data_IF_803613652936
#
_entry.id   IF_803613652936
#
_cell.length_a   1.000
_cell.length_b   1.000
_cell.length_c   1.000
_cell.angle_alpha   90.00
_cell.angle_beta   90.00
_cell.angle_gamma   90.00
#
_symmetry.space_group_name_H-M   'P 1'
#
loop_
_entity.id
_entity.type
_entity.pdbx_description
1 polymer ?
#
# COMPACT_ATOMS: atom_id res chain seq x y z
N UNK A 1 0.50 -57.87 9.07
CA UNK A 1 0.22 -56.25 9.90
C UNK A 1 0.37 -55.00 8.97
N UNK A 2 0.26 -55.19 7.30
CA UNK A 2 -0.13 -54.16 6.64
C UNK A 2 -1.40 -53.83 6.55
N UNK A 3 -2.34 -54.08 6.65
CA UNK A 3 -3.72 -54.14 6.54
C UNK A 3 -4.77 -53.10 7.69
N UNK A 4 -4.14 -52.88 8.78
CA UNK A 4 -4.55 -52.12 9.88
C UNK A 4 -4.19 -50.40 9.51
N UNK A 5 -2.48 -50.60 8.94
CA UNK A 5 -2.44 -48.67 8.60
C UNK A 5 -3.07 -48.86 7.82
N UNK A 6 -3.29 -49.19 6.65
CA UNK A 6 -3.69 -48.71 5.28
C UNK A 6 -5.57 -48.12 5.75
N UNK A 7 -6.04 -49.11 6.84
CA UNK A 7 -7.37 -49.00 7.29
C UNK A 7 -7.24 -47.58 7.77
N UNK A 8 -6.21 -47.09 8.86
CA UNK A 8 -6.48 -45.73 9.68
C UNK A 8 -6.14 -44.54 8.48
N UNK A 9 -5.39 -44.77 7.73
CA UNK A 9 -4.94 -43.94 6.54
C UNK A 9 -6.01 -43.64 5.75
N UNK A 10 -7.19 -44.33 5.11
CA UNK A 10 -8.11 -43.96 4.43
C UNK A 10 -9.43 -43.49 5.63
N UNK A 11 -9.78 -43.70 6.57
CA UNK A 11 -10.36 -43.27 7.46
C UNK A 11 -9.98 -41.60 7.90
N UNK A 12 -9.00 -41.43 7.69
CA UNK A 12 -8.34 -40.24 8.18
C UNK A 12 -8.93 -38.95 7.37
N UNK A 13 -8.01 -39.71 6.01
CA UNK A 13 -8.77 -38.78 4.51
C UNK A 13 -9.71 -38.72 4.32
N UNK A 14 -10.93 -39.55 4.94
CA UNK A 14 -12.32 -39.41 4.38
C UNK A 14 -12.68 -38.63 5.69
N UNK A 15 -12.29 -38.60 6.96
CA UNK A 15 -12.60 -37.14 8.07
C UNK A 15 -12.07 -35.64 7.32
N UNK A 16 -11.10 -35.56 6.56
CA UNK A 16 -10.82 -34.11 6.42
C UNK A 16 -11.22 -33.86 5.37
N UNK A 17 -12.13 -34.69 4.13
CA UNK A 17 -13.06 -34.30 3.28
C UNK A 17 -14.18 -34.36 3.35
N UNK A 18 -14.95 -34.29 4.79
CA UNK A 18 -16.25 -34.05 5.23
C UNK A 18 -16.03 -32.85 6.36
N UNK A 19 -15.15 -32.50 6.34
CA UNK A 19 -15.13 -31.43 7.44
C UNK A 19 -14.24 -29.72 6.69
N UNK A 20 -14.39 -30.18 5.01
CA UNK A 20 -14.60 -29.12 4.23
C UNK A 20 -15.42 -28.23 3.92
N UNK A 21 -15.41 -26.93 4.34
CA UNK A 21 -16.69 -26.11 3.89
C UNK A 21 -16.64 -25.83 2.96
N UNK A 22 -18.01 -25.62 1.80
CA UNK A 22 -18.00 -25.61 0.38
C UNK A 22 -18.37 -24.02 0.08
N UNK A 23 -17.34 -23.64 -0.44
CA UNK A 23 -17.72 -22.20 -1.28
C UNK A 23 -17.78 -22.00 -2.82
N UNK A 24 -18.92 -21.51 -2.55
CA UNK A 24 -19.46 -20.90 -3.93
C UNK A 24 -19.54 -19.83 -4.84
N UNK A 25 -18.81 -19.58 -5.67
CA UNK A 25 -18.54 -18.17 -6.33
C UNK A 25 -18.83 -17.93 -7.71
N UNK A 26 -20.44 -16.96 -7.55
CA UNK A 26 -20.73 -16.84 -8.89
C UNK A 26 -20.24 -15.49 -9.88
N UNK A 27 -19.49 -15.47 -10.67
CA UNK A 27 -19.33 -14.46 -11.41
C UNK A 27 -20.26 -13.92 -12.30
N UNK A 28 -21.52 -14.17 -12.55
CA UNK A 28 -22.68 -13.82 -12.99
C UNK A 28 -23.76 -12.70 -12.04
N UNK A 29 -22.94 -12.81 -10.76
CA UNK A 29 -23.54 -11.72 -10.14
C UNK A 29 -22.34 -10.94 -9.73
N UNK A 30 -22.40 -9.38 -10.13
CA UNK A 30 -21.68 -8.59 -10.05
C UNK A 30 -21.67 -7.04 -8.85
N UNK A 31 -21.13 -7.23 -7.68
CA UNK A 31 -21.22 -5.41 -6.82
C UNK A 31 -20.30 -4.54 -7.14
N UNK A 32 -19.55 -4.18 -6.66
CA UNK A 32 -18.85 -2.88 -6.52
C UNK A 32 -17.12 -3.14 -7.41
N UNK A 33 -16.71 -2.02 -8.02
CA UNK A 33 -15.56 -1.99 -8.75
C UNK A 33 -14.63 -1.57 -7.04
N UNK A 34 -13.44 -2.34 -7.57
CA UNK A 34 -12.39 -1.84 -6.53
C UNK A 34 -11.32 -0.87 -7.05
N UNK A 35 -11.14 -0.24 -6.94
CA UNK A 35 -10.10 1.04 -7.71
C UNK A 35 -8.34 0.19 -7.64
N UNK A 36 -8.22 -0.57 -5.78
CA UNK A 36 -7.23 -0.72 -5.61
C UNK A 36 -7.01 -0.49 -4.44
N UNK A 37 -5.55 -1.07 -3.79
CA UNK A 37 -4.87 -0.96 -2.32
C UNK A 37 -4.11 0.26 -2.36
N UNK A 38 -3.56 0.33 -1.43
CA UNK A 38 -2.84 1.72 -0.84
C UNK A 38 -2.49 1.70 0.47
N UNK A 39 -1.25 2.79 0.67
CA UNK A 39 -0.57 3.44 2.15
C UNK A 39 -0.24 4.38 1.70
N UNK A 40 0.24 5.20 2.65
CA UNK A 40 0.89 6.39 2.32
C UNK A 40 2.34 6.81 3.27
N UNK A 41 3.03 7.58 2.89
CA UNK A 41 4.03 8.27 3.29
C UNK A 41 4.87 9.19 4.21
N UNK A 42 3.26 10.19 4.58
CA UNK A 42 3.14 11.04 5.05
C UNK A 42 4.46 11.19 6.01
N UNK A 43 4.42 12.46 6.94
CA UNK A 43 5.23 13.04 8.00
C UNK A 43 6.45 12.48 7.52
N UNK A 44 7.24 12.79 6.70
CA UNK A 44 8.89 12.23 6.01
C UNK A 44 8.98 10.92 6.18
N UNK A 45 8.19 9.95 6.03
CA UNK A 45 8.23 8.74 5.50
C UNK A 45 9.00 8.41 4.56
N UNK A 46 8.25 9.20 3.20
CA UNK A 46 9.21 9.12 1.67
C UNK A 46 10.88 9.54 2.02
N UNK A 47 10.86 10.60 2.91
CA UNK A 47 12.35 10.86 3.10
C UNK A 47 12.86 10.01 2.87
N UNK A 48 12.73 8.43 4.12
CA UNK A 48 13.64 7.60 4.45
C UNK A 48 13.74 6.44 3.53
N UNK A 49 12.56 6.46 2.99
CA UNK A 49 12.93 5.91 0.92
C UNK A 49 13.79 6.62 0.57
N UNK A 50 13.77 7.77 0.13
CA UNK A 50 14.66 9.07 -0.91
C UNK A 50 16.10 8.91 0.11
N UNK A 51 16.30 8.69 1.11
CA UNK A 51 17.49 8.87 1.32
C UNK A 51 18.32 7.16 1.80
N UNK A 52 17.21 6.42 1.45
CA UNK A 52 18.12 4.81 1.52
C UNK A 52 19.44 5.03 0.18
N UNK A 53 20.22 3.95 0.59
CA UNK A 53 20.94 3.56 -0.66
C UNK A 53 20.16 3.03 -1.87
N UNK A 54 20.85 2.83 -3.23
CA UNK A 54 20.48 2.29 -4.05
C UNK A 54 19.58 1.05 -4.57
N UNK A 55 20.87 0.41 -3.68
CA UNK A 55 19.70 -1.11 -3.84
C UNK A 55 18.43 -1.47 -2.66
N UNK A 56 18.75 -1.42 -1.65
CA UNK A 56 17.75 -0.63 -0.60
C UNK A 56 15.93 -0.17 -0.85
N UNK A 57 16.72 1.16 -1.60
CA UNK A 57 15.64 1.70 -2.74
C UNK A 57 14.73 0.81 -3.61
N UNK A 58 15.30 0.52 -4.30
CA UNK A 58 14.97 -0.26 -5.43
C UNK A 58 13.93 -1.98 -4.77
N UNK A 59 14.94 -2.44 -3.44
CA UNK A 59 13.90 -3.65 -3.20
C UNK A 59 12.67 -3.40 -2.08
N UNK A 60 12.83 -2.01 -1.79
CA UNK A 60 11.49 -1.67 -0.91
C UNK A 60 10.10 -1.18 -1.38
N UNK A 61 10.59 -0.33 -3.16
CA UNK A 61 10.23 0.14 -4.19
C UNK A 61 9.46 -1.50 -4.75
N UNK A 62 10.01 -2.33 -4.80
CA UNK A 62 9.93 -3.33 -5.66
C UNK A 62 8.91 -4.05 -4.71
N UNK A 63 8.74 -4.59 -3.53
CA UNK A 63 8.22 -4.82 -2.51
C UNK A 63 6.51 -4.24 -2.88
N UNK A 64 6.79 -3.26 -2.78
CA UNK A 64 5.24 -2.05 -2.15
C UNK A 64 4.62 -1.97 -4.01
N UNK A 65 5.28 -1.59 -4.90
CA UNK A 65 4.46 -1.77 -6.00
C UNK A 65 4.73 -2.60 -7.64
N UNK A 66 5.64 -3.45 -7.57
CA UNK A 66 5.71 -4.37 -8.55
C UNK A 66 4.35 -5.89 -8.35
N UNK A 67 3.69 -5.80 -9.43
CA UNK A 67 2.76 -6.85 -9.16
C UNK A 67 3.38 -8.52 -9.84
N UNK A 68 4.62 -8.78 -9.75
CA UNK A 68 5.30 -10.03 -9.67
C UNK A 68 6.31 -10.51 -8.27
N UNK A 69 6.65 -9.33 -7.98
CA UNK A 69 7.56 -9.85 -6.41
C UNK A 69 7.19 -9.04 -5.58
N UNK A 70 5.72 -8.32 -5.40
CA UNK A 70 5.84 -7.48 -3.84
C UNK A 70 4.16 -7.04 -3.77
N UNK A 71 3.63 -6.31 -3.41
CA UNK A 71 2.34 -6.33 -3.18
C UNK A 71 1.25 -5.42 -4.29
N UNK A 72 1.98 -4.95 -5.27
CA UNK A 72 1.50 -4.53 -6.37
C UNK A 72 0.50 -3.40 -6.28
N UNK A 73 0.67 -2.50 -4.93
CA UNK A 73 0.06 -1.19 -4.37
C UNK A 73 -0.28 -0.38 -5.68
N UNK A 74 -1.63 0.10 -6.23
CA UNK A 74 -2.03 0.72 -7.22
C UNK A 74 -2.01 2.25 -6.89
N UNK A 75 -2.42 2.54 -5.05
CA UNK A 75 -2.86 3.80 -5.06
C UNK A 75 -1.94 4.28 -3.59
N UNK A 76 -1.22 5.81 -4.14
CA UNK A 76 -0.59 6.14 -3.04
C UNK A 76 -1.62 7.45 -2.40
N UNK A 77 -1.34 7.65 -1.13
CA UNK A 77 -1.74 9.04 -0.60
C UNK A 77 -0.97 9.75 0.05
N UNK A 78 -0.79 10.56 -0.75
CA UNK A 78 0.46 11.74 -0.12
C UNK A 78 -0.61 12.65 0.77
N UNK A 79 0.11 13.22 1.77
CA UNK A 79 -0.20 14.44 2.45
C UNK A 79 -0.24 15.79 2.39
N UNK A 80 -1.13 16.80 2.25
CA UNK A 80 -0.88 17.66 1.74
C UNK A 80 -0.56 18.84 2.91
N UNK A 81 0.38 18.89 2.87
CA UNK A 81 1.49 20.02 4.18
C UNK A 81 0.77 21.44 4.52
N UNK A 82 0.62 21.15 5.98
CA UNK A 82 -0.64 22.61 6.35
C UNK A 82 0.16 23.51 7.70
N UNK A 83 1.62 23.36 8.19
CA UNK A 83 2.23 23.85 8.79
C UNK A 83 2.74 24.95 8.47
N UNK A 84 4.28 25.48 8.92
CA UNK A 84 5.07 26.45 8.54
C UNK A 84 5.79 26.07 7.61
N UNK A 85 7.18 26.83 7.33
CA UNK A 85 7.93 26.84 6.44
C UNK A 85 8.64 25.10 6.35
N UNK A 86 8.41 24.72 5.15
CA UNK A 86 8.54 23.55 4.60
C UNK A 86 8.19 22.52 5.22
N UNK A 87 6.53 22.35 5.35
CA UNK A 87 5.42 21.94 5.15
C UNK A 87 4.43 22.28 4.14
N UNK A 88 4.24 23.42 4.21
CA UNK A 88 2.66 23.93 3.72
C UNK A 88 4.11 24.72 2.59
N UNK A 89 2.71 25.10 0.99
CA UNK A 89 3.25 25.71 0.25
C UNK A 89 2.72 26.75 0.19
N UNK A 90 1.72 27.41 1.65
CA UNK A 90 1.37 28.83 1.93
C UNK A 90 2.38 28.48 3.48
N UNK A 91 3.15 28.36 3.81
CA UNK A 91 3.45 28.51 5.25
C UNK A 91 3.31 30.04 6.13
N UNK A 92 3.11 31.01 5.66
CA UNK A 92 2.76 32.00 6.10
C UNK A 92 1.48 32.85 5.76
N UNK A 93 0.80 33.49 6.76
CA UNK A 93 -0.26 33.86 6.59
C UNK A 93 -0.55 35.05 5.98
N UNK A 94 -1.27 35.62 4.49
CA UNK A 94 -1.12 36.33 4.08
C UNK A 94 -2.00 37.47 4.49
N UNK A 95 -2.99 37.53 5.34
CA UNK A 95 -4.11 38.21 5.53
C UNK A 95 -3.99 39.56 5.24
N UNK A 96 -5.35 40.02 4.98
CA UNK A 96 -7.04 39.16 5.43
C UNK A 96 -7.11 38.28 4.12
N UNK A 97 -7.95 37.48 3.84
CA UNK A 97 -8.39 36.61 2.85
C UNK A 97 -8.48 36.74 1.45
N UNK A 98 -8.54 38.43 1.36
CA UNK A 98 -8.74 38.50 -0.35
C UNK A 98 -6.50 39.16 -0.58
N UNK A 99 -6.09 39.39 0.19
CA UNK A 99 -4.48 39.14 -0.09
C UNK A 99 -3.78 38.12 -0.86
N UNK A 100 -3.53 38.78 -1.82
CA UNK A 100 -2.01 37.56 -2.76
C UNK A 100 -1.73 36.50 -1.87
N UNK A 101 -1.70 35.53 -1.46
CA UNK A 101 -1.15 34.23 -1.44
C UNK A 101 0.32 34.08 -1.48
N UNK A 102 1.43 34.01 -0.61
CA UNK A 102 2.50 34.07 -0.68
C UNK A 102 3.09 32.39 -0.60
N UNK A 103 3.03 31.87 -2.18
CA UNK A 103 3.29 30.06 -2.09
C UNK A 103 4.79 29.85 -2.76
N UNK A 104 5.21 28.81 -1.38
CA UNK A 104 6.49 28.41 -1.59
C UNK A 104 6.20 27.25 -2.66
N UNK A 105 7.77 26.31 -3.13
CA UNK A 105 7.53 25.44 -3.69
C UNK A 105 8.78 24.57 -3.55
N UNK A 106 9.35 23.59 -2.67
CA UNK A 106 10.29 23.31 -2.23
C UNK A 106 11.29 21.90 -3.62
N UNK A 107 10.08 21.67 -4.75
CA UNK A 107 10.34 20.53 -5.19
C UNK A 107 10.27 19.10 -4.61
N UNK A 108 9.81 19.21 -3.49
CA UNK A 108 10.39 18.19 -2.51
C UNK A 108 8.84 17.07 -2.10
N UNK A 109 8.18 18.12 -0.57
CA UNK A 109 6.95 17.82 -0.44
C UNK A 109 7.49 16.53 0.69
N UNK A 110 8.65 16.94 1.83
CA UNK A 110 9.00 15.80 2.42
C UNK A 110 9.35 14.75 2.40
N UNK A 111 10.04 14.56 0.67
CA UNK A 111 10.20 13.06 -0.12
C UNK A 111 9.10 12.68 -0.83
N UNK A 112 7.86 13.39 -0.78
CA UNK A 112 6.51 12.58 -1.45
C UNK A 112 6.89 12.99 -2.77
N UNK A 113 7.54 13.46 -3.23
CA UNK A 113 7.39 14.05 -4.69
C UNK A 113 8.10 13.03 -5.67
N UNK A 114 9.43 12.20 -5.05
CA UNK A 114 10.52 11.49 -5.20
C UNK A 114 9.73 10.19 -5.41
N UNK A 115 9.00 9.96 -4.19
CA UNK A 115 8.45 8.41 -4.22
C UNK A 115 7.20 8.45 -4.94
N UNK A 116 6.26 9.49 -5.82
CA UNK A 116 5.64 9.16 -6.59
C UNK A 116 5.66 9.44 -8.22
N UNK A 117 6.96 9.59 -8.22
CA UNK A 117 7.72 9.79 -9.65
C UNK A 117 8.05 8.21 -10.30
#
# INVERSE_FOLDING_TARGET
>A
MVSFRRFVILVNAATLCVAQSTITVNIGTKYQQIDGFGFSQAFGRAREFQNANASTQKQALDFLFSTSTGAGFSIIRNRIGSGGSGDSIEPNNPAPPSATPGYVWDSNDSGQLWFTK
#
